data_IF_582716958958
#
_entry.id   IF_582716958958
#
_cell.length_a   1.000
_cell.length_b   1.000
_cell.length_c   1.000
_cell.angle_alpha   90.00
_cell.angle_beta   90.00
_cell.angle_gamma   90.00
#
_symmetry.space_group_name_H-M   'P 1'
#
loop_
_entity.id
_entity.type
_entity.pdbx_description
1 polymer ?
#
# COMPACT_ATOMS: atom_id res chain seq x y z
N UNK A 1 -13.81 11.86 0.07
CA UNK A 1 -12.55 13.16 0.19
C UNK A 1 -12.26 13.31 1.43
N UNK A 2 -10.81 13.58 2.00
CA UNK A 2 -10.96 13.48 3.45
C UNK A 2 -10.59 15.06 3.54
N UNK A 3 -11.27 14.96 4.85
CA UNK A 3 -11.29 16.55 4.97
C UNK A 3 -10.11 16.65 6.54
N UNK A 4 -9.28 17.09 6.47
CA UNK A 4 -8.62 17.59 7.64
C UNK A 4 -9.50 17.77 8.83
N UNK A 5 -8.82 16.70 9.67
CA UNK A 5 -9.89 16.97 10.77
C UNK A 5 -9.63 18.17 11.53
N UNK A 6 -10.53 18.50 12.61
CA UNK A 6 -10.11 19.78 13.29
C UNK A 6 -9.42 19.41 14.62
N UNK A 7 -8.17 20.93 15.21
CA UNK A 7 -7.43 19.80 16.44
C UNK A 7 -8.42 19.24 17.59
N UNK A 8 -9.71 19.53 17.60
CA UNK A 8 -10.24 18.87 18.53
C UNK A 8 -10.43 17.32 18.07
N UNK A 9 -10.33 17.02 16.70
CA UNK A 9 -10.49 15.57 16.62
C UNK A 9 -9.20 14.75 16.40
N UNK A 10 -7.93 15.41 16.80
CA UNK A 10 -7.12 15.19 16.54
C UNK A 10 -6.31 14.02 17.83
N UNK A 11 -7.15 13.45 18.55
CA UNK A 11 -7.03 12.81 19.76
C UNK A 11 -7.04 11.42 19.82
N UNK A 12 -5.92 11.21 20.40
CA UNK A 12 -5.48 9.51 20.41
C UNK A 12 -6.50 8.86 20.97
N UNK A 13 -6.50 7.62 20.89
CA UNK A 13 -7.50 6.66 21.15
C UNK A 13 -6.71 5.87 22.37
N UNK A 14 -7.34 6.25 23.88
CA UNK A 14 -6.07 5.53 24.89
C UNK A 14 -6.67 4.20 24.88
N UNK A 15 -7.79 3.46 24.18
CA UNK A 15 -8.00 2.21 24.33
C UNK A 15 -7.27 1.29 23.46
N UNK A 16 -6.41 2.17 22.66
CA UNK A 16 -6.30 1.07 21.40
C UNK A 16 -4.59 1.52 21.24
N UNK A 17 -4.02 1.69 22.32
CA UNK A 17 -2.77 1.75 22.26
C UNK A 17 -1.81 0.70 22.38
N UNK A 18 -0.54 0.45 21.61
CA UNK A 18 0.54 -0.56 21.57
C UNK A 18 1.66 0.44 21.33
N UNK A 19 2.63 -0.97 22.39
CA UNK A 19 3.76 -0.25 22.11
C UNK A 19 4.52 -0.92 20.65
N UNK A 20 5.28 -0.52 20.20
CA UNK A 20 6.04 -0.99 18.62
C UNK A 20 7.19 -1.08 18.95
N UNK A 21 7.39 -2.19 18.64
CA UNK A 21 9.13 -3.00 18.70
C UNK A 21 9.60 -3.46 17.11
N UNK A 22 10.29 -2.55 16.49
CA UNK A 22 10.80 -3.71 15.22
C UNK A 22 12.17 -3.60 15.52
N UNK A 23 12.03 -5.13 14.25
CA UNK A 23 13.10 -6.22 14.37
C UNK A 23 13.56 -6.81 12.86
N UNK A 24 14.68 -6.12 12.50
CA UNK A 24 14.87 -6.50 11.28
C UNK A 24 16.10 -7.49 10.96
N UNK A 25 16.21 -8.35 10.36
CA UNK A 25 17.54 -8.97 9.83
C UNK A 25 18.47 -8.30 8.94
N UNK A 26 18.37 -7.02 8.96
CA UNK A 26 18.93 -5.93 7.51
C UNK A 26 19.09 -6.30 6.68
N UNK A 27 18.60 -7.53 6.10
CA UNK A 27 19.05 -8.05 4.69
C UNK A 27 17.40 -8.30 4.01
N UNK A 28 16.08 -8.89 4.49
CA UNK A 28 14.67 -9.35 3.69
C UNK A 28 13.96 -8.42 4.38
N UNK A 29 13.85 -8.32 5.63
CA UNK A 29 13.10 -7.16 5.67
C UNK A 29 12.73 -6.80 7.73
N UNK A 30 11.75 -6.66 8.11
CA UNK A 30 11.38 -6.28 9.11
C UNK A 30 10.00 -6.58 9.57
N UNK A 31 10.03 -6.65 11.17
CA UNK A 31 8.58 -7.14 11.65
C UNK A 31 8.60 -6.44 12.80
N UNK A 32 7.32 -5.76 12.71
CA UNK A 32 6.93 -5.10 13.81
C UNK A 32 6.13 -5.56 15.01
N UNK A 33 6.36 -5.63 16.27
CA UNK A 33 5.28 -5.85 17.22
C UNK A 33 5.23 -4.85 17.79
N UNK A 34 3.53 -5.72 17.77
CA UNK A 34 2.47 -4.56 18.56
C UNK A 34 1.90 -5.07 19.95
N UNK A 35 2.63 -4.68 20.85
CA UNK A 35 2.08 -5.22 22.22
C UNK A 35 1.12 -4.02 22.32
N UNK A 36 -0.41 -4.16 22.62
CA UNK A 36 -1.23 -4.02 23.61
C UNK A 36 -0.50 -3.35 24.60
N UNK A 37 -0.65 -2.22 24.89
CA UNK A 37 -1.24 -1.60 26.66
C UNK A 37 -2.12 -0.75 26.81
N UNK A 38 -2.11 -0.37 28.44
CA UNK A 38 -3.41 0.56 28.88
C UNK A 38 -3.09 2.02 28.52
N UNK A 39 -3.78 2.80 28.73
CA UNK A 39 -3.13 4.07 28.86
C UNK A 39 -2.43 4.70 29.85
N UNK A 40 -1.52 3.74 30.67
CA UNK A 40 -0.50 3.99 31.45
C UNK A 40 0.91 3.54 30.93
N UNK A 41 0.53 2.77 29.93
CA UNK A 41 1.60 2.36 29.15
C UNK A 41 2.08 0.65 29.84
N UNK A 42 1.19 0.29 30.79
CA UNK A 42 1.41 -1.29 31.00
C UNK A 42 0.49 -2.18 30.40
N UNK A 43 1.18 -3.46 29.99
CA UNK A 43 0.46 -4.47 28.53
C UNK A 43 -0.63 -4.93 29.21
N UNK A 44 -1.52 -5.00 27.90
CA UNK A 44 -2.86 -5.26 28.26
C UNK A 44 -3.12 -6.45 27.57
N UNK A 45 -2.98 -7.65 28.62
CA UNK A 45 -3.33 -9.28 28.10
C UNK A 45 -5.06 -9.41 27.37
N UNK A 46 -5.92 -8.48 28.08
CA UNK A 46 -7.26 -8.95 27.16
C UNK A 46 -6.66 -8.62 25.48
N UNK A 47 -6.16 -7.91 25.19
CA UNK A 47 -5.83 -7.38 23.60
C UNK A 47 -4.79 -8.30 22.93
N UNK A 48 -4.58 -8.67 22.27
CA UNK A 48 -3.83 -9.95 21.19
C UNK A 48 -2.56 -8.92 21.03
N UNK A 49 -1.47 -9.37 20.69
CA UNK A 49 -0.63 -9.04 20.13
C UNK A 49 -0.43 -9.20 18.69
N UNK A 50 0.14 -8.34 17.90
CA UNK A 50 0.34 -8.27 16.43
C UNK A 50 1.73 -8.23 16.22
N UNK A 51 1.37 -8.73 14.29
CA UNK A 51 2.70 -9.06 14.02
C UNK A 51 3.18 -8.67 12.98
N UNK A 52 3.58 -8.06 12.01
CA UNK A 52 3.38 -7.32 10.50
C UNK A 52 4.68 -7.02 10.48
N UNK A 53 4.76 -8.03 9.53
CA UNK A 53 6.10 -7.89 8.12
C UNK A 53 5.92 -6.62 7.41
N UNK A 54 7.22 -6.34 7.03
CA UNK A 54 7.35 -5.54 5.70
C UNK A 54 8.88 -6.28 5.09
N UNK A 55 8.79 -5.52 3.88
CA UNK A 55 9.97 -5.38 3.44
C UNK A 55 9.49 -4.97 1.52
N UNK A 56 10.04 -4.81 0.88
CA UNK A 56 10.15 -3.90 -0.33
C UNK A 56 10.27 -5.08 -1.12
N UNK A 57 9.60 -4.62 -2.56
CA UNK A 57 9.48 -5.83 -3.61
C UNK A 57 10.03 -4.42 -4.58
N UNK A 58 10.69 -4.81 -5.44
CA UNK A 58 11.38 -4.10 -6.95
C UNK A 58 10.36 -4.16 -7.60
N UNK A 59 10.19 -3.17 -8.51
CA UNK A 59 8.79 -3.20 -9.74
C UNK A 59 9.49 -2.30 -10.80
N UNK A 60 8.78 -1.89 -11.94
CA UNK A 60 9.43 -1.20 -13.13
C UNK A 60 9.37 -0.04 -12.70
N UNK A 61 8.02 0.25 -11.72
CA UNK A 61 8.00 1.95 -11.52
C UNK A 61 9.35 1.88 -9.81
N UNK A 62 10.26 1.25 -9.46
CA UNK A 62 10.74 1.25 -8.58
C UNK A 62 10.13 0.78 -7.07
N UNK A 63 10.96 0.80 -5.82
CA UNK A 63 10.79 0.17 -4.75
C UNK A 63 9.13 0.61 -4.14
N UNK A 64 9.07 -0.67 -4.52
CA UNK A 64 7.27 -0.50 -3.73
C UNK A 64 7.38 -1.46 -2.29
N UNK A 65 7.10 -0.77 -1.22
CA UNK A 65 7.04 -1.27 0.21
C UNK A 65 5.28 -2.12 0.26
N UNK A 66 6.12 -3.27 0.85
CA UNK A 66 5.29 -4.39 1.13
C UNK A 66 5.23 -4.42 2.64
N UNK A 67 3.50 -4.07 3.24
CA UNK A 67 3.68 -4.48 4.59
C UNK A 67 2.23 -5.37 4.62
N UNK A 68 2.36 -6.69 5.76
CA UNK A 68 1.32 -7.79 5.65
C UNK A 68 1.31 -8.43 7.29
N UNK A 69 0.20 -8.59 7.39
CA UNK A 69 0.18 -8.89 8.82
C UNK A 69 0.73 -10.76 8.98
N UNK A 70 1.46 -11.22 9.75
CA UNK A 70 1.14 -12.46 10.24
C UNK A 70 0.68 -12.92 11.62
N UNK A 71 -0.17 -14.18 11.46
CA UNK A 71 -0.81 -14.75 12.07
C UNK A 71 0.30 -15.39 13.10
N UNK A 72 0.90 -14.95 13.91
CA UNK A 72 1.41 -15.17 15.18
C UNK A 72 2.17 -15.33 16.18
N UNK A 73 1.79 -16.46 17.04
CA UNK A 73 1.83 -16.44 18.30
C UNK A 73 3.26 -15.98 19.23
N UNK A 74 4.28 -15.63 18.54
CA UNK A 74 5.43 -15.13 19.68
C UNK A 74 6.50 -14.69 17.95
N UNK A 75 7.07 -13.86 18.03
CA UNK A 75 8.61 -13.12 17.43
C UNK A 75 8.69 -14.68 16.31
N UNK A 76 9.34 -15.72 17.42
CA UNK A 76 9.99 -16.63 16.44
C UNK A 76 9.02 -17.50 15.63
N UNK A 77 7.69 -17.14 16.05
CA UNK A 77 6.84 -17.74 15.03
C UNK A 77 6.49 -17.18 13.82
N UNK A 78 6.87 -15.66 14.20
CA UNK A 78 6.68 -14.67 12.80
C UNK A 78 7.55 -14.81 11.92
N UNK A 79 8.73 -14.86 12.59
CA UNK A 79 10.31 -15.10 11.74
C UNK A 79 9.87 -16.32 10.60
N UNK A 80 9.27 -17.56 11.38
CA UNK A 80 9.14 -18.19 10.44
C UNK A 80 8.24 -18.46 9.59
N UNK A 81 6.50 -16.87 9.70
CA UNK A 81 5.85 -17.38 8.69
C UNK A 81 5.96 -15.71 7.79
N UNK A 82 7.34 -15.75 7.84
CA UNK A 82 7.63 -14.32 7.14
C UNK A 82 7.65 -14.50 6.18
N UNK A 83 8.24 -15.70 4.95
CA UNK A 83 8.78 -15.60 3.87
C UNK A 83 7.33 -15.92 3.13
N UNK A 84 5.88 -16.78 3.92
CA UNK A 84 5.09 -17.27 3.06
C UNK A 84 4.48 -16.17 3.02
N UNK A 85 4.14 -15.22 4.12
CA UNK A 85 3.58 -13.89 4.42
C UNK A 85 3.81 -13.08 2.97
N UNK A 86 5.22 -12.76 2.80
CA UNK A 86 5.92 -12.25 2.18
C UNK A 86 5.17 -12.43 0.64
N UNK A 87 5.23 -14.14 0.24
CA UNK A 87 4.95 -14.41 -1.00
C UNK A 87 3.47 -14.12 -1.05
N UNK A 88 2.59 -14.44 -0.22
CA UNK A 88 1.31 -13.80 -0.41
C UNK A 88 1.28 -12.33 -0.77
N UNK A 89 1.51 -11.32 0.04
CA UNK A 89 1.93 -10.51 -0.32
C UNK A 89 2.55 -9.89 -1.65
N UNK A 90 3.44 -10.36 -2.25
CA UNK A 90 3.95 -10.18 -3.71
C UNK A 90 2.89 -10.92 -4.57
N UNK A 91 1.89 -12.19 -4.13
CA UNK A 91 1.27 -12.26 -5.46
C UNK A 91 -0.05 -11.21 -5.26
N UNK A 92 -0.87 -10.66 -4.22
CA UNK A 92 -1.87 -10.01 -4.15
C UNK A 92 -1.58 -8.63 -4.89
N UNK A 93 -0.23 -8.38 -4.78
CA UNK A 93 0.29 -6.76 -4.79
C UNK A 93 0.41 -6.73 -6.41
N UNK A 94 0.92 -8.06 -6.91
CA UNK A 94 1.08 -8.35 -8.50
C UNK A 94 -0.70 -8.28 -8.91
N UNK A 95 -1.39 -8.74 -8.58
CA UNK A 95 -2.89 -9.15 -9.06
C UNK A 95 -3.63 -7.16 -8.71
N UNK A 96 -3.29 -7.25 -7.99
CA UNK A 96 -3.62 -5.43 -7.80
C UNK A 96 -3.17 -4.80 -9.42
N UNK A 97 -2.03 -4.51 -9.13
CA UNK A 97 -1.16 -4.07 -10.49
C UNK A 97 -1.75 -4.23 -11.75
N UNK A 98 -1.86 -5.87 -11.81
CA UNK A 98 -2.80 -6.05 -13.00
C UNK A 98 -4.25 -5.79 -12.90
N UNK A 99 -4.37 -5.58 -12.22
CA UNK A 99 -6.09 -5.10 -12.31
C UNK A 99 -5.92 -3.44 -12.50
N UNK A 100 -5.33 -3.13 -12.10
CA UNK A 100 -5.11 -1.64 -12.47
C UNK A 100 -4.80 -1.48 -14.22
N UNK A 101 -3.53 -1.76 -14.15
CA UNK A 101 -2.95 -1.75 -15.62
C UNK A 101 -4.66 -1.98 -16.47
N UNK A 102 -5.23 -3.33 -16.65
CA UNK A 102 -6.63 -3.69 -17.33
C UNK A 102 -7.72 -2.01 -17.04
N UNK A 103 -8.06 -2.01 -15.84
CA UNK A 103 -9.16 -0.99 -15.67
C UNK A 103 -8.42 0.52 -17.01
N UNK A 104 -6.78 0.41 -16.83
CA UNK A 104 -6.69 1.42 -16.93
C UNK A 104 -6.93 1.52 -18.75
N UNK A 105 -6.26 0.37 -19.49
CA UNK A 105 -6.36 0.38 -20.31
C UNK A 105 -7.67 -0.05 -21.30
N UNK A 106 -8.89 -0.31 -20.11
CA UNK A 106 -10.08 -0.28 -20.52
C UNK A 106 -10.75 0.77 -20.99
N UNK A 107 -10.52 1.73 -19.86
CA UNK A 107 -11.03 3.04 -19.60
C UNK A 107 -10.66 3.94 -20.71
N UNK A 108 -9.16 3.99 -21.16
CA UNK A 108 -8.45 4.83 -22.40
C UNK A 108 -8.86 4.21 -23.25
N UNK A 109 -9.59 3.23 -23.93
CA UNK A 109 -10.12 3.05 -25.44
C UNK A 109 -11.16 3.76 -25.76
N UNK A 110 -12.11 4.39 -25.15
CA UNK A 110 -13.28 4.75 -25.45
C UNK A 110 -13.01 6.33 -25.83
N UNK A 111 -12.99 6.42 -26.83
CA UNK A 111 -12.41 8.02 -27.82
C UNK A 111 -13.87 9.02 -26.53
N UNK A 112 -14.95 8.74 -26.66
CA UNK A 112 -15.84 9.84 -26.32
C UNK A 112 -15.73 9.92 -24.88
N UNK A 113 -14.79 9.45 -24.18
CA UNK A 113 -14.88 9.69 -22.78
C UNK A 113 -13.60 10.77 -22.59
N UNK A 114 -12.66 10.71 -23.57
CA UNK A 114 -11.58 12.03 -23.27
C UNK A 114 -11.68 13.00 -24.32
N UNK A 115 -13.11 13.45 -24.36
CA UNK A 115 -13.02 14.90 -25.24
C UNK A 115 -11.87 15.54 -24.23
N UNK A 116 -11.52 16.04 -25.56
CA UNK A 116 -10.41 17.13 -24.78
C UNK A 116 -9.42 16.33 -23.76
N UNK A 117 -9.32 15.55 -23.73
CA UNK A 117 -8.54 14.95 -22.42
C UNK A 117 -6.80 15.10 -23.08
N UNK A 118 -7.04 14.89 -24.02
CA UNK A 118 -5.59 14.57 -24.75
C UNK A 118 -5.71 15.81 -26.73
N UNK A 119 -6.41 15.94 -25.99
CA UNK A 119 -6.41 17.19 -26.76
C UNK A 119 -5.71 16.62 -27.57
N UNK A 120 -5.72 16.52 -26.53
CA UNK A 120 -5.80 16.11 -27.67
C UNK A 120 -5.68 15.78 -28.10
N UNK A 121 -5.41 16.68 -28.22
CA UNK A 121 -5.25 16.21 -28.83
C UNK A 121 -4.77 16.01 -29.64
N UNK A 122 -4.77 16.38 -29.08
CA UNK A 122 -5.32 15.64 -29.80
C UNK A 122 -4.73 15.46 -29.98
N UNK A 123 -5.02 16.46 -29.64
CA UNK A 123 -4.87 15.97 -30.22
C UNK A 123 -4.48 15.62 -30.43
N UNK A 124 -4.24 15.77 -30.38
CA UNK A 124 -4.27 15.83 -31.14
C UNK A 124 -3.76 15.75 -31.19
N UNK A 125 -4.25 15.79 -31.37
CA UNK A 125 -3.63 15.38 -31.65
C UNK A 125 -3.86 15.87 -32.01
N UNK A 126 -3.68 15.64 -31.96
CA UNK A 126 -3.75 15.76 -32.25
C UNK A 126 -3.71 15.89 -32.73
N UNK A 127 -3.30 16.31 -32.32
CA UNK A 127 -3.77 16.23 -33.38
C UNK A 127 -3.60 16.65 -33.66
N UNK A 128 -3.46 16.09 -33.53
CA UNK A 128 -3.39 15.96 -34.53
C UNK A 128 -3.42 16.47 -35.07
N UNK A 129 -3.07 16.12 -34.82
CA UNK A 129 -3.09 16.27 -35.99
C UNK A 129 -2.74 16.36 -36.12
N UNK A 130 -2.51 16.47 -35.48
CA UNK A 130 -2.58 15.97 -36.06
C UNK A 130 -2.33 16.55 -35.94
N UNK A 131 -2.01 16.38 -36.42
CA UNK A 131 -2.04 16.33 -36.45
C UNK A 131 -1.73 16.19 -36.68
N UNK A 132 -1.61 16.05 -35.84
CA UNK A 132 -1.27 16.12 -36.17
C UNK A 132 -1.23 15.85 -36.44
N UNK A 133 -0.73 16.06 -35.98
CA UNK A 133 -0.52 16.36 -36.53
C UNK A 133 0.08 15.80 -36.32
N UNK A 134 0.13 15.51 -36.09
CA UNK A 134 0.44 16.01 -36.85
C UNK A 134 0.37 15.74 -36.94
N UNK A 135 0.69 15.89 -36.03
CA UNK A 135 0.78 16.12 -37.28
C UNK A 135 1.52 16.12 -37.33
N UNK A 136 1.63 15.54 -37.08
CA UNK A 136 2.05 15.91 -37.40
C UNK A 136 1.51 15.68 -37.59
#
# INVERSE_FOLDING_TARGET
MTTQPSATELKMDPSSLYREEMFTDRKMGAIRVLTPVKSDGVPDGTRKVLYVGETQLLTQAGLLPLVFELDAASLADAVELFASGAADAVERTRRELEDLRREAASSIITPDRMPGLLGGPGGPGGLPGGGKLRLR
#
